data_IF_539430861506
#
_entry.id   IF_539430861506
#
_cell.length_a   1.000
_cell.length_b   1.000
_cell.length_c   1.000
_cell.angle_alpha   90.00
_cell.angle_beta   90.00
_cell.angle_gamma   90.00
#
_symmetry.space_group_name_H-M   'P 1'
#
loop_
_entity.id
_entity.type
_entity.pdbx_description
1 polymer ?
#
# COMPACT_ATOMS: atom_id res chain seq x y z
N UNK A 1 37.76 29.44 1.55
CA UNK A 1 38.49 28.04 2.24
C UNK A 1 37.32 27.49 2.80
N UNK A 2 36.03 27.44 3.06
CA UNK A 2 35.37 26.36 1.25
C UNK A 2 36.46 25.02 1.23
N UNK A 3 36.02 23.90 2.35
CA UNK A 3 36.19 22.44 1.95
C UNK A 3 34.89 21.97 2.01
N UNK A 4 34.51 21.48 0.72
CA UNK A 4 32.96 21.04 0.20
C UNK A 4 33.31 19.28 1.07
N UNK A 5 32.52 18.64 1.47
CA UNK A 5 32.54 16.82 1.86
C UNK A 5 31.57 16.05 0.69
N UNK A 6 32.30 16.01 -0.10
CA UNK A 6 32.23 15.32 -1.50
C UNK A 6 31.35 14.14 -1.29
N UNK A 7 30.16 13.78 -2.08
CA UNK A 7 30.10 12.01 -1.67
C UNK A 7 30.92 11.49 -3.03
N UNK A 8 30.83 9.99 -3.10
CA UNK A 8 31.38 9.60 -4.12
C UNK A 8 30.05 8.95 -4.98
N UNK A 9 30.81 9.35 -6.26
CA UNK A 9 29.85 8.52 -7.53
C UNK A 9 30.61 7.43 -8.12
N UNK A 10 28.71 6.99 -8.62
CA UNK A 10 29.44 6.13 -9.65
C UNK A 10 30.30 4.31 -9.24
N UNK A 11 29.49 3.36 -8.92
CA UNK A 11 30.23 1.83 -9.17
C UNK A 11 29.49 1.59 -10.84
N UNK A 12 30.40 1.46 -11.59
CA UNK A 12 30.01 0.72 -13.16
C UNK A 12 30.05 -0.52 -12.85
N UNK A 13 29.05 -1.63 -13.36
CA UNK A 13 29.53 -2.72 -13.82
C UNK A 13 30.02 -2.97 -14.17
N UNK A 14 31.75 -3.29 -14.97
CA UNK A 14 32.14 -4.60 -15.54
C UNK A 14 32.35 -5.80 -14.45
N UNK A 15 31.77 -6.82 -15.18
CA UNK A 15 32.10 -7.96 -15.69
C UNK A 15 31.63 -8.81 -16.60
N UNK A 16 31.87 -8.97 -17.64
CA UNK A 16 31.50 -9.76 -18.94
C UNK A 16 32.28 -11.36 -18.42
N UNK A 17 31.29 -12.47 -18.03
CA UNK A 17 32.36 -13.48 -17.88
C UNK A 17 31.91 -14.44 -19.42
N UNK A 18 32.40 -15.05 -19.94
CA UNK A 18 32.53 -15.55 -21.30
C UNK A 18 31.78 -16.57 -21.10
N UNK A 19 30.97 -17.12 -22.74
CA UNK A 19 30.55 -18.07 -22.95
C UNK A 19 31.60 -19.65 -23.35
N UNK A 20 31.67 -20.28 -22.79
CA UNK A 20 32.23 -21.70 -23.16
C UNK A 20 31.65 -22.78 -23.46
N UNK A 21 31.25 -23.37 -24.76
CA UNK A 21 31.23 -24.76 -24.71
C UNK A 21 30.07 -25.51 -25.71
N UNK A 22 30.99 -25.35 -27.04
CA UNK A 22 30.31 -26.17 -28.19
C UNK A 22 29.89 -27.77 -27.47
N UNK A 23 28.75 -28.20 -28.28
CA UNK A 23 28.11 -29.33 -28.25
C UNK A 23 27.18 -29.83 -28.57
N UNK A 24 27.10 -30.45 -30.17
CA UNK A 24 26.55 -31.33 -30.65
C UNK A 24 26.17 -32.46 -30.05
N UNK A 25 24.51 -32.94 -30.20
CA UNK A 25 24.15 -33.91 -30.87
C UNK A 25 23.36 -33.69 -31.67
N UNK A 26 23.35 -34.70 -32.59
CA UNK A 26 22.88 -35.25 -33.68
C UNK A 26 21.68 -36.22 -32.82
N UNK A 27 20.27 -35.74 -33.68
CA UNK A 27 19.13 -37.40 -33.71
C UNK A 27 17.97 -36.70 -34.52
N UNK A 28 17.96 -37.37 -35.24
CA UNK A 28 16.47 -37.24 -36.29
C UNK A 28 15.38 -37.89 -35.23
N UNK A 29 14.50 -37.12 -34.76
CA UNK A 29 13.26 -37.71 -34.02
C UNK A 29 12.08 -37.06 -35.08
N UNK A 30 11.12 -37.85 -35.22
CA UNK A 30 10.01 -37.54 -36.34
C UNK A 30 9.26 -36.96 -35.52
N UNK A 31 8.39 -35.67 -35.89
CA UNK A 31 6.94 -34.93 -35.44
C UNK A 31 5.79 -35.62 -35.70
N UNK A 32 4.93 -36.27 -34.33
CA UNK A 32 3.70 -36.94 -34.71
C UNK A 32 2.80 -36.05 -34.16
N UNK A 33 2.05 -36.22 -35.09
CA UNK A 33 0.66 -34.78 -35.16
C UNK A 33 -0.52 -35.93 -34.46
N UNK A 34 -0.53 -35.16 -33.21
CA UNK A 34 -1.84 -35.59 -32.03
C UNK A 34 -2.87 -34.72 -32.26
N UNK A 35 -4.17 -34.83 -33.01
CA UNK A 35 -5.31 -34.30 -32.74
C UNK A 35 -6.07 -34.57 -31.59
N UNK A 36 -6.73 -33.40 -30.86
CA UNK A 36 -7.56 -33.55 -29.94
C UNK A 36 -8.60 -34.00 -30.27
N UNK A 37 -9.62 -34.87 -30.22
CA UNK A 37 -11.17 -35.17 -30.23
C UNK A 37 -11.17 -35.95 -29.17
N UNK A 38 -12.78 -34.60 -28.27
CA UNK A 38 -13.44 -34.67 -27.68
C UNK A 38 -13.92 -33.23 -27.04
N UNK A 39 -15.02 -32.06 -28.26
CA UNK A 39 -16.74 -33.24 -28.17
C UNK A 39 -17.28 -33.13 -26.99
N UNK A 40 -17.44 -31.30 -26.29
CA UNK A 40 -18.06 -30.59 -25.08
C UNK A 40 -19.14 -30.08 -25.92
N UNK A 41 -20.25 -30.11 -25.99
CA UNK A 41 -21.14 -28.63 -26.49
C UNK A 41 -21.63 -28.15 -25.44
N UNK A 42 -21.58 -26.24 -26.01
CA UNK A 42 -21.94 -25.59 -24.46
C UNK A 42 -23.43 -25.54 -24.96
N UNK A 43 -24.10 -25.87 -23.87
CA UNK A 43 -25.29 -25.48 -23.19
C UNK A 43 -25.79 -24.94 -22.20
N UNK A 44 -25.77 -23.23 -22.23
CA UNK A 44 -26.94 -22.77 -21.08
C UNK A 44 -26.55 -21.11 -21.84
N UNK A 45 -27.80 -20.63 -22.17
CA UNK A 45 -28.43 -19.27 -22.38
C UNK A 45 -28.64 -18.38 -20.87
N UNK A 46 -27.73 -18.17 -20.50
CA UNK A 46 -27.60 -17.23 -18.95
C UNK A 46 -28.06 -15.92 -19.75
N UNK A 47 -29.37 -15.61 -19.62
CA UNK A 47 -29.37 -13.76 -20.39
C UNK A 47 -29.95 -13.38 -18.93
N UNK A 48 -28.66 -12.37 -18.38
CA UNK A 48 -28.88 -10.72 -17.73
C UNK A 48 -29.16 -9.96 -17.86
N UNK A 49 -30.32 -9.27 -18.48
CA UNK A 49 -30.74 -8.49 -18.69
C UNK A 49 -30.76 -7.60 -17.10
N UNK A 50 -30.11 -6.43 -17.02
CA UNK A 50 -30.29 -5.44 -15.70
C UNK A 50 -29.69 -4.52 -16.13
N UNK A 51 -30.50 -3.30 -16.69
CA UNK A 51 -29.91 -1.84 -16.70
C UNK A 51 -30.31 -1.14 -15.81
N UNK A 52 -28.92 -1.63 -14.97
CA UNK A 52 -28.33 -0.03 -13.73
C UNK A 52 -28.14 0.87 -13.96
N UNK A 53 -29.63 1.93 -13.43
CA UNK A 53 -28.73 3.34 -14.04
C UNK A 53 -27.62 3.24 -12.76
N UNK A 54 -26.84 4.36 -12.86
CA UNK A 54 -26.12 4.55 -11.54
C UNK A 54 -26.98 6.06 -10.74
N UNK A 55 -27.73 5.46 -10.22
CA UNK A 55 -28.18 6.61 -9.02
C UNK A 55 -27.84 5.69 -7.39
N UNK A 56 -26.97 5.85 -7.25
CA UNK A 56 -26.25 5.15 -5.77
C UNK A 56 -25.22 6.38 -5.49
N UNK A 57 -25.77 7.71 -5.19
CA UNK A 57 -24.88 8.51 -4.30
C UNK A 57 -24.60 7.63 -2.56
N UNK A 58 -23.84 7.13 -2.50
CA UNK A 58 -23.65 6.49 -1.16
C UNK A 58 -23.90 7.51 -0.02
N UNK A 59 -25.41 6.86 0.57
CA UNK A 59 -25.75 7.34 2.03
C UNK A 59 -24.68 7.19 2.88
N UNK A 60 -23.87 7.32 3.71
CA UNK A 60 -23.25 6.82 4.57
C UNK A 60 -23.92 7.35 5.50
N UNK A 61 -24.74 5.92 6.15
CA UNK A 61 -25.42 5.55 7.69
C UNK A 61 -24.56 6.39 8.49
N UNK A 62 -24.18 7.53 8.90
CA UNK A 62 -23.49 7.94 9.90
C UNK A 62 -24.24 8.82 10.01
N UNK A 63 -25.42 8.75 11.44
CA UNK A 63 -26.30 9.90 11.83
C UNK A 63 -25.87 11.44 11.52
N UNK A 64 -26.52 11.95 10.86
CA UNK A 64 -26.22 13.57 10.52
C UNK A 64 -25.53 14.22 11.53
N UNK A 65 -24.13 13.79 11.98
CA UNK A 65 -23.40 14.91 12.38
C UNK A 65 -21.86 14.75 11.44
N UNK A 66 -21.64 16.60 11.33
CA UNK A 66 -20.62 16.72 10.24
C UNK A 66 -19.32 15.88 11.06
N UNK A 67 -18.67 15.27 10.69
CA UNK A 67 -17.36 14.83 10.93
C UNK A 67 -16.57 15.74 11.42
N UNK A 68 -16.65 15.87 12.74
CA UNK A 68 -16.11 16.99 13.55
C UNK A 68 -14.62 16.36 13.23
N UNK A 69 -13.96 17.24 12.53
CA UNK A 69 -12.38 16.18 12.23
C UNK A 69 -11.58 16.61 13.71
N UNK A 70 -11.59 15.12 13.64
CA UNK A 70 -11.08 14.66 14.98
C UNK A 70 -9.65 14.84 14.91
N UNK A 71 -9.15 15.63 14.68
CA UNK A 71 -7.78 16.93 14.67
C UNK A 71 -6.84 16.35 16.45
N UNK A 72 -6.47 14.99 16.15
CA UNK A 72 -5.28 14.90 17.12
C UNK A 72 -4.81 15.73 17.02
N UNK A 73 -4.48 16.78 18.24
CA UNK A 73 -2.96 18.13 18.22
C UNK A 73 -2.75 17.77 19.47
N UNK A 74 -1.24 18.45 19.55
CA UNK A 74 -0.48 18.32 20.36
C UNK A 74 -0.95 18.74 22.10
N UNK A 75 -1.75 19.71 21.51
CA UNK A 75 -2.41 20.20 22.87
C UNK A 75 -3.96 18.72 23.46
N UNK A 76 -4.16 18.17 22.46
CA UNK A 76 -5.53 17.18 23.01
C UNK A 76 -4.64 15.83 23.54
N UNK A 77 -3.42 15.55 22.91
CA UNK A 77 -2.24 14.31 23.93
C UNK A 77 -2.54 15.08 24.92
N UNK A 78 -1.83 16.54 25.27
CA UNK A 78 -1.24 16.64 25.91
C UNK A 78 -2.46 16.58 27.10
N UNK A 79 -3.58 17.44 26.83
CA UNK A 79 -4.94 17.08 28.21
C UNK A 79 -5.29 15.94 28.15
N UNK A 80 -5.13 15.10 27.41
CA UNK A 80 -5.32 13.43 27.62
C UNK A 80 -4.26 12.85 28.48
N UNK A 81 -3.30 13.20 28.49
CA UNK A 81 -2.11 13.15 29.29
C UNK A 81 -1.86 13.32 30.76
N UNK A 82 -2.46 14.73 30.96
CA UNK A 82 -2.70 15.42 32.00
C UNK A 82 -3.86 14.87 32.83
N UNK A 83 -4.62 14.70 32.14
CA UNK A 83 -6.36 13.94 32.85
C UNK A 83 -5.80 12.29 33.26
N UNK A 84 -4.87 11.54 32.49
CA UNK A 84 -4.69 10.51 32.74
C UNK A 84 -3.78 9.97 34.35
N UNK A 85 -2.68 11.28 33.71
CA UNK A 85 -1.91 11.45 35.31
C UNK A 85 -2.81 11.54 36.49
N UNK A 86 -3.60 12.55 36.57
CA UNK A 86 -4.38 12.88 38.29
C UNK A 86 -5.61 11.59 37.99
N UNK A 87 -6.07 10.76 37.18
CA UNK A 87 -6.34 9.23 37.44
C UNK A 87 -6.16 8.52 38.18
N UNK A 88 -4.34 8.74 37.84
CA UNK A 88 -3.03 7.59 38.49
C UNK A 88 -2.95 8.16 39.87
N UNK A 89 -2.99 9.18 40.41
CA UNK A 89 -2.70 9.80 41.17
C UNK A 89 -1.26 10.53 41.19
N UNK A 90 -0.57 10.55 40.13
CA UNK A 90 0.31 12.11 39.81
C UNK A 90 0.46 13.33 39.32
N UNK A 91 0.98 14.21 39.34
CA UNK A 91 0.77 15.24 38.43
C UNK A 91 2.57 15.29 37.31
N UNK A 92 3.62 14.82 37.98
CA UNK A 92 4.62 14.62 37.09
C UNK A 92 4.09 13.25 35.49
N UNK A 93 4.07 14.01 34.19
CA UNK A 93 3.97 13.41 33.16
C UNK A 93 5.13 12.64 32.69
N UNK A 94 6.24 12.20 33.52
CA UNK A 94 7.77 11.74 33.21
C UNK A 94 7.84 10.55 34.03
N UNK A 95 6.72 10.38 35.00
CA UNK A 95 6.71 9.23 36.06
C UNK A 95 6.07 7.92 35.43
N UNK A 96 7.16 6.87 35.57
CA UNK A 96 7.01 5.61 35.20
C UNK A 96 5.23 4.82 35.64
N UNK A 97 4.68 5.31 37.04
CA UNK A 97 3.84 5.31 37.64
C UNK A 97 2.65 5.00 36.13
N UNK A 98 2.72 6.55 35.66
CA UNK A 98 1.68 6.82 34.70
C UNK A 98 1.67 6.19 33.21
N UNK A 99 2.74 5.39 32.76
CA UNK A 99 2.94 4.46 31.93
C UNK A 99 2.38 3.07 32.07
N UNK A 100 2.78 2.23 33.01
CA UNK A 100 1.93 1.79 33.92
C UNK A 100 0.47 1.88 34.29
N UNK A 101 0.11 2.69 34.43
CA UNK A 101 -1.74 3.01 34.45
C UNK A 101 -2.43 3.14 33.14
N UNK A 102 -1.92 3.72 32.68
CA UNK A 102 -1.68 3.66 30.72
C UNK A 102 -1.82 2.17 30.15
N UNK A 103 -0.89 1.56 30.50
CA UNK A 103 -0.55 0.01 30.16
C UNK A 103 -1.99 -0.86 30.75
N UNK A 104 -2.41 -0.80 32.01
CA UNK A 104 -3.38 -1.48 32.87
C UNK A 104 -4.69 -1.29 32.11
N UNK A 105 -5.05 -0.09 31.91
CA UNK A 105 -6.50 0.76 31.21
C UNK A 105 -6.35 0.40 29.77
N UNK A 106 -5.24 0.01 29.09
CA UNK A 106 -5.99 -0.16 27.94
C UNK A 106 -6.37 -1.44 27.32
N UNK A 107 -7.74 -0.96 26.81
CA UNK A 107 -8.50 -2.47 26.34
C UNK A 107 -8.00 -3.59 25.75
N UNK A 108 -7.28 -2.94 24.72
CA UNK A 108 -6.57 -3.50 23.57
C UNK A 108 -5.01 -4.24 24.17
N UNK A 109 -4.83 -4.19 25.51
CA UNK A 109 -3.40 -4.87 25.72
C UNK A 109 -3.15 -6.52 25.60
N UNK A 110 -4.64 -6.88 25.69
CA UNK A 110 -4.72 -8.66 25.30
C UNK A 110 -4.48 -8.54 23.69
N UNK A 111 -4.15 -7.72 23.02
CA UNK A 111 -3.54 -8.06 21.67
C UNK A 111 -2.05 -8.50 21.42
N UNK A 112 -1.65 -7.59 22.11
CA UNK A 112 0.07 -7.76 22.46
C UNK A 112 0.27 -9.07 22.60
N UNK A 113 -0.57 -10.55 23.39
CA UNK A 113 -0.13 -11.49 23.32
C UNK A 113 -0.10 -12.28 22.34
N UNK A 114 -0.71 -12.04 21.07
CA UNK A 114 -0.84 -12.39 19.42
C UNK A 114 0.02 -12.41 19.28
N UNK A 115 1.59 -11.73 19.35
CA UNK A 115 2.57 -11.37 18.26
C UNK A 115 3.56 -11.99 19.07
N UNK A 116 4.66 -12.53 18.16
CA UNK A 116 5.60 -12.84 18.74
C UNK A 116 6.44 -11.58 18.77
N UNK A 117 7.74 -11.39 20.07
CA UNK A 117 8.24 -10.46 20.01
C UNK A 117 9.83 -10.73 20.19
N UNK A 118 10.49 -10.30 19.05
CA UNK A 118 12.18 -10.18 19.91
C UNK A 118 12.47 -10.12 20.74
N UNK A 119 13.11 -11.35 21.55
CA UNK A 119 14.19 -11.19 22.41
C UNK A 119 15.39 -10.58 22.61
N UNK A 120 15.92 -9.68 23.77
CA UNK A 120 17.08 -8.66 23.39
C UNK A 120 18.13 -9.86 23.27
N UNK A 121 18.64 -11.20 23.53
CA UNK A 121 19.37 -11.63 23.85
C UNK A 121 19.74 -12.52 22.08
N UNK A 122 18.54 -12.39 21.54
CA UNK A 122 18.56 -13.07 19.92
C UNK A 122 18.76 -11.63 18.85
N UNK A 123 18.57 -10.31 19.21
CA UNK A 123 18.80 -9.14 18.18
C UNK A 123 20.46 -9.52 17.53
N UNK A 124 20.87 -9.29 16.55
CA UNK A 124 22.42 -9.39 15.79
C UNK A 124 23.31 -7.55 16.88
N UNK A 125 22.77 -6.58 17.10
CA UNK A 125 23.22 -5.67 17.54
C UNK A 125 22.92 -5.22 18.92
N UNK A 126 22.15 -6.36 19.40
CA UNK A 126 22.26 -5.63 21.03
C UNK A 126 23.45 -6.16 21.85
N UNK A 127 23.99 -5.12 22.65
CA UNK A 127 24.73 -4.82 23.95
C UNK A 127 24.00 -6.27 25.00
N UNK A 128 24.94 -7.51 25.05
CA UNK A 128 23.54 -8.11 26.47
C UNK A 128 24.53 -7.85 27.53
N UNK A 129 25.62 -6.64 27.79
CA UNK A 129 25.73 -6.60 29.48
C UNK A 129 24.32 -5.35 29.91
N UNK A 130 24.07 -4.88 28.64
CA UNK A 130 22.92 -3.37 28.70
C UNK A 130 21.49 -4.23 29.00
N UNK A 131 21.29 -5.37 28.53
CA UNK A 131 19.44 -5.69 28.57
C UNK A 131 19.82 -6.96 29.00
N UNK A 132 18.73 -7.41 29.52
CA UNK A 132 18.13 -8.70 30.22
C UNK A 132 18.36 -9.87 28.82
N UNK A 133 18.94 -10.63 28.22
CA UNK A 133 18.19 -11.68 27.23
C UNK A 133 17.07 -12.15 26.91
N UNK A 134 16.31 -12.02 28.36
CA UNK A 134 15.13 -12.95 27.81
C UNK A 134 14.04 -11.45 27.46
N UNK A 135 14.07 -10.57 28.21
CA UNK A 135 12.96 -9.17 28.08
C UNK A 135 12.93 -9.37 26.43
N UNK A 136 11.66 -9.00 25.99
CA UNK A 136 11.33 -8.05 24.82
C UNK A 136 12.07 -7.07 24.51
N UNK A 137 11.87 -6.96 23.49
CA UNK A 137 12.31 -5.74 22.53
C UNK A 137 11.65 -4.59 22.81
N UNK A 138 11.88 -3.55 22.56
CA UNK A 138 11.31 -2.25 22.49
C UNK A 138 10.92 -2.14 20.91
N UNK A 139 10.17 -2.62 19.63
CA UNK A 139 10.06 -2.54 19.16
C UNK A 139 9.41 -1.83 18.45
N UNK A 140 9.94 -0.62 17.71
CA UNK A 140 9.30 0.62 17.47
C UNK A 140 9.90 0.66 15.60
N UNK A 141 9.45 -0.07 15.07
CA UNK A 141 9.71 -0.25 13.90
C UNK A 141 8.93 -1.31 12.85
N UNK A 142 7.47 -1.59 13.90
CA UNK A 142 6.22 -1.90 13.27
C UNK A 142 5.69 -1.42 11.63
N UNK A 143 5.65 -0.23 11.59
CA UNK A 143 5.48 0.58 10.24
C UNK A 143 6.71 0.29 9.22
N UNK A 144 7.82 -0.45 8.94
CA UNK A 144 8.71 -1.32 8.33
C UNK A 144 8.27 -2.83 7.74
N UNK A 145 8.11 -2.96 9.20
CA UNK A 145 8.14 -4.42 8.60
C UNK A 145 7.35 -4.92 10.36
N UNK A 146 5.76 -5.51 10.25
CA UNK A 146 5.07 -5.58 11.31
C UNK A 146 5.55 -7.31 11.95
N UNK A 147 5.22 -6.87 13.18
CA UNK A 147 6.13 -8.57 14.62
C UNK A 147 5.03 -9.94 13.55
N UNK A 148 5.09 -11.12 13.91
CA UNK A 148 4.61 -12.06 13.70
C UNK A 148 3.42 -12.50 14.21
N UNK A 149 2.08 -12.27 14.07
CA UNK A 149 1.13 -12.94 14.68
C UNK A 149 1.12 -14.38 15.13
N UNK A 150 1.13 -14.73 16.24
CA UNK A 150 1.74 -15.91 16.35
C UNK A 150 0.33 -17.22 15.92
N UNK A 151 -0.39 -16.83 15.20
CA UNK A 151 -1.54 -17.33 14.16
C UNK A 151 -1.01 -17.42 12.74
N UNK A 152 -0.23 -16.80 12.77
CA UNK A 152 0.63 -17.52 11.22
C UNK A 152 1.37 -18.19 11.34
N UNK A 153 1.88 -19.05 11.80
CA UNK A 153 2.61 -20.40 11.82
C UNK A 153 1.66 -21.54 12.17
N UNK A 154 0.71 -21.45 12.75
CA UNK A 154 -0.56 -22.32 12.61
C UNK A 154 -1.11 -22.78 10.96
N UNK A 155 -1.64 -21.52 10.53
CA UNK A 155 -2.31 -21.48 9.48
C UNK A 155 -1.61 -22.18 8.33
N UNK A 156 -0.13 -21.51 8.45
CA UNK A 156 0.80 -21.55 7.56
C UNK A 156 1.40 -23.80 7.30
N UNK A 157 1.27 -23.92 8.60
CA UNK A 157 1.64 -25.14 9.02
C UNK A 157 0.05 -25.93 8.35
N UNK A 158 -0.80 -25.86 8.51
CA UNK A 158 -2.09 -26.28 8.02
C UNK A 158 -2.23 -26.15 6.45
N UNK A 159 -2.05 -25.00 6.23
CA UNK A 159 -1.70 -25.74 4.67
C UNK A 159 -0.74 -26.35 3.89
N UNK A 160 0.15 -26.29 4.47
CA UNK A 160 1.42 -27.64 4.12
C UNK A 160 1.15 -29.00 4.66
N UNK A 161 0.49 -29.32 5.71
CA UNK A 161 -0.23 -30.16 5.57
C UNK A 161 -1.27 -31.08 4.53
N UNK A 162 -2.24 -29.80 3.98
CA UNK A 162 -3.39 -29.63 3.55
C UNK A 162 -2.51 -30.32 2.06
N UNK A 163 -1.50 -29.62 1.73
CA UNK A 163 -1.35 -29.86 0.38
C UNK A 163 -0.22 -31.31 0.67
N UNK A 164 0.34 -31.90 1.80
CA UNK A 164 1.05 -32.92 1.56
C UNK A 164 0.57 -34.29 1.52
N UNK A 165 -0.86 -34.21 1.82
CA UNK A 165 -2.53 -35.24 2.16
C UNK A 165 -3.24 -35.13 0.64
N UNK A 166 -3.43 -33.95 0.16
CA UNK A 166 -4.22 -33.90 -0.59
C UNK A 166 -3.60 -33.28 -2.24
N UNK A 167 -2.49 -33.29 -2.27
CA UNK A 167 -2.09 -32.65 -3.54
C UNK A 167 -2.84 -31.52 -4.12
N UNK A 168 -3.04 -31.88 -5.64
CA UNK A 168 -4.28 -31.14 -6.25
C UNK A 168 -5.55 -30.81 -5.68
N UNK A 169 -6.22 -31.57 -4.85
CA UNK A 169 -7.06 -31.51 -4.75
C UNK A 169 -7.18 -30.61 -3.23
N UNK A 170 -6.27 -29.78 -2.88
CA UNK A 170 -6.33 -28.78 -2.14
C UNK A 170 -6.37 -27.39 -2.68
N UNK A 171 -6.41 -27.47 -4.44
CA UNK A 171 -7.05 -26.23 -4.70
C UNK A 171 -8.53 -25.60 -4.57
N UNK A 172 -9.45 -26.95 -4.69
CA UNK A 172 -10.76 -26.47 -4.80
C UNK A 172 -11.34 -27.69 -3.42
N UNK A 173 -10.98 -28.09 -2.32
CA UNK A 173 -11.34 -28.34 -0.97
C UNK A 173 -10.65 -28.49 0.43
N UNK A 174 -11.05 -28.50 1.17
CA UNK A 174 -10.40 -28.11 2.63
C UNK A 174 -11.23 -27.05 2.96
N UNK A 175 -11.21 -26.62 4.40
CA UNK A 175 -11.66 -25.36 4.49
C UNK A 175 -11.33 -24.02 4.31
N UNK A 176 -9.73 -23.98 3.84
CA UNK A 176 -9.49 -22.95 3.31
C UNK A 176 -9.28 -23.36 1.24
N UNK A 177 -9.68 -23.62 0.37
CA UNK A 177 -9.29 -23.55 -1.01
C UNK A 177 -8.77 -23.05 -1.55
N UNK A 178 -7.87 -23.34 -2.25
CA UNK A 178 -6.48 -22.63 -2.78
C UNK A 178 -6.86 -21.32 -3.57
N UNK A 179 -7.99 -21.75 -4.40
CA UNK A 179 -8.55 -21.27 -5.45
C UNK A 179 -9.17 -20.00 -5.48
N UNK A 180 -9.50 -19.76 -3.86
CA UNK A 180 -10.45 -18.68 -3.67
C UNK A 180 -10.12 -18.54 -2.32
N UNK A 181 -8.66 -18.44 -1.71
CA UNK A 181 -7.80 -18.23 -0.48
C UNK A 181 -7.96 -16.97 -0.26
N UNK A 182 -7.58 -15.71 -1.37
CA UNK A 182 -8.03 -14.37 -1.25
C UNK A 182 -9.33 -13.87 -0.61
N UNK A 183 -10.27 -15.03 -1.22
CA UNK A 183 -12.17 -14.50 -0.72
C UNK A 183 -12.18 -14.11 0.17
N UNK A 184 -11.12 -15.34 0.93
CA UNK A 184 -11.60 -15.10 2.62
C UNK A 184 -11.23 -14.33 3.49
N UNK A 185 -10.17 -13.30 3.30
CA UNK A 185 -9.88 -11.83 3.90
C UNK A 185 -10.54 -11.03 3.41
N UNK A 186 -11.53 -10.76 2.34
CA UNK A 186 -12.11 -9.57 1.99
C UNK A 186 -12.98 -9.25 2.39
N UNK A 187 -13.79 -9.72 3.60
CA UNK A 187 -15.36 -9.23 3.97
C UNK A 187 -13.80 -8.05 5.50
N UNK A 188 -12.91 -8.59 6.02
CA UNK A 188 -12.51 -7.90 7.11
C UNK A 188 -11.25 -7.08 6.54
N UNK A 189 -10.42 -6.83 5.02
CA UNK A 189 -10.15 -6.41 4.30
C UNK A 189 -10.88 -4.66 4.06
N UNK A 190 -11.77 -4.92 3.58
CA UNK A 190 -12.86 -4.32 2.84
C UNK A 190 -13.56 -3.72 4.08
N UNK A 191 -13.86 -4.10 5.09
CA UNK A 191 -13.92 -3.11 6.55
C UNK A 191 -12.38 -2.34 7.02
N UNK A 192 -11.84 -2.85 6.97
CA UNK A 192 -10.16 -1.98 7.27
C UNK A 192 -9.69 -0.70 6.40
N UNK A 193 -10.42 -1.08 4.73
CA UNK A 193 -10.12 0.61 4.16
C UNK A 193 -11.46 1.05 3.62
N UNK A 194 -12.85 0.82 4.22
CA UNK A 194 -14.01 1.22 4.05
C UNK A 194 -14.01 1.46 2.78
N UNK A 195 -14.36 -0.16 1.87
CA UNK A 195 -14.64 -0.60 0.65
C UNK A 195 -15.94 -1.35 0.46
N UNK A 196 -16.42 -1.74 -0.40
CA UNK A 196 -17.32 -2.71 -0.72
C UNK A 196 -16.55 -4.23 -0.79
N UNK A 197 -16.44 -5.31 -0.37
CA UNK A 197 -15.65 -6.32 -0.66
C UNK A 197 -15.50 -6.76 -2.73
N UNK A 198 -16.20 -6.06 -3.06
CA UNK A 198 -16.00 -6.44 -4.57
C UNK A 198 -15.17 -5.37 -5.16
N UNK A 199 -14.77 -4.49 -4.51
CA UNK A 199 -14.24 -3.17 -4.73
C UNK A 199 -12.67 -3.58 -4.46
N UNK A 200 -12.39 -4.50 -3.69
CA UNK A 200 -11.48 -4.82 -2.92
C UNK A 200 -10.53 -6.05 -4.00
N UNK A 201 -9.33 -6.30 -4.14
CA UNK A 201 -8.50 -7.45 -4.49
C UNK A 201 -6.91 -7.54 -3.07
N UNK A 202 -7.01 -8.99 -3.02
CA UNK A 202 -5.27 -9.38 -2.36
C UNK A 202 -4.56 -9.80 -3.34
N UNK A 203 -3.64 -9.44 -3.95
CA UNK A 203 -3.07 -9.83 -5.06
C UNK A 203 -1.63 -9.49 -4.62
N UNK A 204 -0.70 -10.07 -5.11
CA UNK A 204 0.80 -9.97 -5.73
C UNK A 204 1.36 -9.00 -4.26
N UNK A 205 2.81 -7.77 -4.65
CA UNK A 205 3.27 -7.01 -3.61
C UNK A 205 2.47 -5.64 -4.23
N UNK A 206 3.02 -4.71 -3.47
CA UNK A 206 2.45 -3.38 -3.59
C UNK A 206 3.21 -2.52 -5.05
N UNK A 207 4.02 -2.51 -5.07
CA UNK A 207 4.66 -2.30 -7.12
C UNK A 207 4.30 -3.09 -8.03
N UNK A 208 3.82 -4.53 -7.47
CA UNK A 208 2.89 -4.82 -8.99
C UNK A 208 1.48 -4.69 -8.73
N UNK A 209 0.97 -4.31 -7.75
CA UNK A 209 -0.35 -3.22 -8.24
C UNK A 209 -0.43 -2.40 -8.64
N UNK A 210 0.43 -1.66 -8.13
CA UNK A 210 0.60 0.24 -8.31
C UNK A 210 0.97 -0.11 -10.55
N UNK A 211 1.47 -1.09 -10.70
CA UNK A 211 1.60 -1.34 -11.91
C UNK A 211 0.63 -1.43 -12.99
N UNK A 212 -0.32 -2.65 -12.36
CA UNK A 212 -1.45 -2.87 -12.94
C UNK A 212 -2.52 -1.74 -12.78
N UNK A 213 -2.63 -1.29 -11.68
CA UNK A 213 -3.47 0.27 -11.55
C UNK A 213 -3.08 1.38 -12.95
N UNK A 214 -1.80 1.57 -13.17
CA UNK A 214 -1.33 2.35 -13.83
C UNK A 214 -1.81 1.82 -15.55
N UNK A 215 -1.28 0.54 -15.59
CA UNK A 215 -1.69 0.46 -17.11
C UNK A 215 -3.45 0.19 -17.46
N UNK A 216 -4.10 -0.17 -16.03
CA UNK A 216 -5.38 0.33 -16.19
C UNK A 216 -6.12 1.59 -16.57
N UNK A 217 -5.61 3.18 -15.58
CA UNK A 217 -6.12 3.68 -15.37
C UNK A 217 -5.21 5.20 -15.88
N UNK A 218 -3.45 5.08 -16.35
CA UNK A 218 -3.01 6.07 -16.94
C UNK A 218 -3.05 5.38 -18.47
N UNK A 219 -4.19 6.84 -18.96
CA UNK A 219 -4.41 6.87 -20.49
C UNK A 219 -3.58 8.62 -21.09
N UNK A 220 -2.45 8.35 -21.01
CA UNK A 220 -1.99 9.88 -21.02
C UNK A 220 -2.89 10.27 -22.65
N UNK A 221 -2.63 11.52 -23.08
CA UNK A 221 -3.27 12.40 -24.27
C UNK A 221 -1.83 13.43 -24.67
N UNK A 222 -2.20 13.79 -25.29
CA UNK A 222 -1.13 14.74 -25.53
C UNK A 222 -1.24 16.25 -24.39
N UNK A 223 -2.46 16.68 -24.53
CA UNK A 223 -2.45 17.79 -23.25
C UNK A 223 -2.67 17.60 -21.81
N UNK A 224 -3.03 16.01 -21.71
CA UNK A 224 -3.29 15.21 -20.14
C UNK A 224 -2.34 14.21 -20.27
N UNK A 225 -1.00 14.39 -19.48
CA UNK A 225 -0.20 13.06 -19.45
C UNK A 225 0.76 13.09 -18.14
N UNK A 226 0.51 14.64 -17.35
CA UNK A 226 1.02 14.39 -16.03
C UNK A 226 0.73 13.43 -14.91
N UNK A 227 1.72 13.06 -14.11
CA UNK A 227 1.56 11.94 -12.45
C UNK A 227 2.23 12.77 -12.20
N UNK A 228 1.40 13.57 -10.87
CA UNK A 228 1.49 14.15 -10.10
C UNK A 228 1.59 13.63 -8.69
N UNK A 229 3.02 13.39 -8.21
CA UNK A 229 3.55 12.86 -6.83
C UNK A 229 4.07 14.25 -5.97
N UNK A 230 4.31 13.23 -4.86
CA UNK A 230 5.41 14.55 -3.67
C UNK A 230 7.10 13.97 -4.32
N UNK A 231 7.85 14.94 -3.82
CA UNK A 231 8.76 15.03 -3.64
C UNK A 231 9.84 13.89 -2.77
N UNK A 232 10.59 12.96 -3.23
CA UNK A 232 11.01 12.02 -2.25
C UNK A 232 9.96 11.08 -2.22
N UNK A 233 9.21 10.68 -3.28
CA UNK A 233 8.01 9.43 -2.72
C UNK A 233 8.62 8.34 -3.00
N UNK A 234 8.68 7.24 -1.87
CA UNK A 234 8.89 6.03 -1.81
C UNK A 234 9.47 5.59 -3.37
N UNK A 235 10.91 4.78 -3.22
CA UNK A 235 11.55 4.59 -4.44
C UNK A 235 11.05 3.73 -5.20
N UNK A 236 10.01 3.05 -4.72
CA UNK A 236 9.37 1.98 -5.62
C UNK A 236 8.30 2.50 -6.29
N UNK A 237 7.73 3.56 -5.74
CA UNK A 237 6.39 3.79 -6.24
C UNK A 237 7.02 5.24 -7.48
N UNK A 238 8.17 6.08 -7.30
CA UNK A 238 8.42 6.41 -8.23
C UNK A 238 9.08 6.26 -9.28
N UNK A 239 9.88 4.66 -9.41
CA UNK A 239 9.97 4.26 -10.64
C UNK A 239 9.17 3.41 -11.14
N UNK A 240 8.13 2.95 -10.41
CA UNK A 240 6.91 2.09 -11.24
C UNK A 240 6.25 3.16 -12.01
N UNK A 241 6.08 4.51 -11.46
CA UNK A 241 5.53 5.71 -11.96
C UNK A 241 6.60 6.46 -13.35
N UNK A 242 7.69 6.40 -13.48
CA UNK A 242 8.93 7.18 -14.25
C UNK A 242 8.84 5.75 -15.60
N UNK A 243 8.98 4.59 -15.06
CA UNK A 243 8.77 3.43 -15.57
C UNK A 243 7.75 3.46 -16.65
N UNK A 244 6.11 3.68 -16.19
CA UNK A 244 4.76 3.68 -17.05
C UNK A 244 4.40 4.53 -17.76
N UNK A 245 5.70 6.14 -17.29
CA UNK A 245 5.40 7.12 -18.26
C UNK A 245 6.28 6.68 -19.58
N UNK A 246 7.25 6.55 -19.42
CA UNK A 246 8.19 5.50 -20.44
C UNK A 246 7.43 4.86 -21.84
N UNK A 247 6.92 3.77 -20.60
CA UNK A 247 6.49 2.83 -21.94
C UNK A 247 5.03 3.24 -22.76
N UNK A 248 4.32 4.62 -22.45
CA UNK A 248 3.63 5.07 -23.01
C UNK A 248 4.52 6.37 -23.95
N UNK A 249 5.94 6.39 -24.26
CA UNK A 249 6.62 7.05 -25.38
C UNK A 249 6.71 8.69 -25.02
N UNK A 250 6.86 9.02 -23.55
CA UNK A 250 6.69 10.16 -22.70
C UNK A 250 8.12 9.95 -21.87
N UNK A 251 8.70 11.70 -22.18
CA UNK A 251 9.43 11.48 -21.01
C UNK A 251 9.22 11.74 -20.04
N UNK A 252 10.39 11.56 -19.04
CA UNK A 252 10.25 12.00 -17.41
C UNK A 252 9.92 13.52 -16.78
N UNK A 253 10.79 14.01 -17.72
CA UNK A 253 10.61 15.22 -17.62
C UNK A 253 9.34 16.10 -17.83
N UNK A 254 8.60 15.73 -18.48
CA UNK A 254 7.63 16.47 -19.15
C UNK A 254 6.58 15.83 -18.07
N UNK A 255 6.23 14.51 -17.89
CA UNK A 255 5.68 14.17 -17.39
C UNK A 255 5.23 13.49 -15.91
N UNK A 256 6.77 13.86 -14.93
CA UNK A 256 6.78 13.65 -14.08
C UNK A 256 6.90 14.37 -12.96
N UNK A 257 5.80 14.93 -12.61
CA UNK A 257 5.54 16.27 -11.28
C UNK A 257 5.77 15.81 -10.04
N UNK A 258 6.77 16.17 -9.46
CA UNK A 258 7.66 16.41 -7.89
C UNK A 258 7.07 17.51 -7.51
N UNK A 259 5.54 17.45 -5.79
CA UNK A 259 5.68 18.35 -5.62
C UNK A 259 6.78 18.99 -4.42
N UNK A 260 7.37 19.98 -3.98
CA UNK A 260 8.46 19.69 -3.15
C UNK A 260 7.84 20.76 -2.22
N UNK A 261 7.90 20.44 -0.39
CA UNK A 261 7.92 21.08 0.39
C UNK A 261 8.21 22.29 0.09
N UNK A 262 8.31 23.64 0.84
CA UNK A 262 8.35 25.06 1.12
C UNK A 262 9.67 24.80 1.88
N UNK A 263 10.32 26.07 1.10
CA UNK A 263 12.09 26.39 2.08
C UNK A 263 11.84 26.50 3.13
N UNK A 264 12.94 25.11 3.91
CA UNK A 264 12.65 25.20 5.29
C UNK A 264 11.68 24.26 5.93
N UNK A 265 10.85 23.70 4.85
CA UNK A 265 9.86 22.97 5.64
C UNK A 265 10.05 21.36 4.96
N UNK A 266 9.35 20.59 5.84
CA UNK A 266 9.68 18.97 5.52
C UNK A 266 8.60 18.16 5.07
N UNK A 267 7.15 18.95 5.18
CA UNK A 267 6.12 18.28 5.39
C UNK A 267 5.59 19.22 3.67
N UNK A 268 4.38 18.29 3.14
CA UNK A 268 3.73 19.37 1.88
C UNK A 268 2.71 20.22 2.81
N UNK A 269 2.61 21.52 2.20
CA UNK A 269 1.44 22.00 2.75
C UNK A 269 -0.20 21.64 1.81
N UNK A 270 -1.09 21.33 2.65
CA UNK A 270 -2.31 21.05 2.19
C UNK A 270 -2.55 22.10 0.55
N UNK A 271 -2.27 23.65 1.12
CA UNK A 271 -2.85 24.41 0.37
C UNK A 271 -1.87 24.56 -0.99
N UNK A 272 -0.72 23.88 -0.92
CA UNK A 272 0.23 24.49 -2.16
C UNK A 272 -0.30 22.92 -2.71
N UNK A 273 -1.09 21.74 -2.54
CA UNK A 273 -1.17 20.74 -3.35
C UNK A 273 -2.01 20.98 -4.07
N UNK A 274 -3.51 21.41 -3.39
CA UNK A 274 -4.61 22.44 -3.53
C UNK A 274 -4.68 23.52 -4.88
N UNK A 275 -3.47 24.17 -4.51
CA UNK A 275 -3.50 25.05 -5.46
C UNK A 275 -2.77 24.80 -6.95
N UNK A 276 -1.74 23.50 -6.60
CA UNK A 276 -1.09 23.43 -7.92
C UNK A 276 -2.32 22.12 -8.87
N UNK A 277 -2.96 21.61 -8.32
CA UNK A 277 -4.31 21.14 -8.61
C UNK A 277 -4.71 21.76 -9.28
N UNK A 278 -5.40 23.30 -8.95
CA UNK A 278 -6.22 24.25 -9.09
C UNK A 278 -5.78 24.46 -10.19
N UNK A 279 -4.40 24.81 -10.74
CA UNK A 279 -3.45 26.19 -11.48
C UNK A 279 -3.59 24.91 -12.91
N UNK A 280 -2.89 23.45 -12.50
CA UNK A 280 -2.73 22.30 -13.70
C UNK A 280 -2.97 21.51 -13.53
N UNK A 281 -4.51 21.27 -13.49
CA UNK A 281 -5.36 20.22 -13.46
C UNK A 281 -5.86 19.87 -14.42
N UNK A 282 -5.66 20.18 -15.89
CA UNK A 282 -6.19 20.25 -17.24
C UNK A 282 -4.91 19.14 -17.83
N UNK A 283 -3.63 19.06 -17.02
CA UNK A 283 -2.60 18.48 -17.69
C UNK A 283 -2.26 16.87 -16.92
N UNK A 284 -2.99 17.21 -15.67
CA UNK A 284 -2.64 16.04 -14.79
C UNK A 284 -3.33 14.70 -15.12
N UNK A 285 -3.08 13.70 -15.76
CA UNK A 285 -3.42 12.85 -15.78
C UNK A 285 -4.16 11.38 -14.84
N UNK A 286 -2.69 11.45 -13.86
CA UNK A 286 -3.50 10.65 -12.37
C UNK A 286 -2.32 11.77 -11.52
N UNK A 287 -3.12 11.84 -10.34
CA UNK A 287 -2.59 12.34 -8.86
C UNK A 287 -2.46 11.05 -7.94
N UNK A 288 -1.26 10.71 -7.62
CA UNK A 288 -0.83 9.77 -7.07
C UNK A 288 0.39 10.08 -5.83
N UNK A 289 -0.37 10.36 -4.97
CA UNK A 289 0.10 10.44 -3.57
C UNK A 289 -0.13 9.65 -2.32
N UNK A 290 0.94 8.99 -1.82
CA UNK A 290 0.17 8.46 -0.16
C UNK A 290 -0.67 8.74 0.56
N UNK A 291 -1.07 7.90 1.69
CA UNK A 291 -1.84 8.39 2.28
C UNK A 291 -1.20 9.09 3.62
N UNK A 292 -0.05 8.09 3.96
CA UNK A 292 0.78 8.51 4.73
C UNK A 292 2.12 8.37 4.66
N UNK A 293 2.86 9.82 4.50
CA UNK A 293 4.89 10.17 3.42
C UNK A 293 5.71 8.90 4.62
N UNK A 294 6.31 8.21 3.94
CA UNK A 294 6.89 7.15 4.76
C UNK A 294 8.08 7.74 5.70
N UNK A 295 8.61 8.57 5.19
CA UNK A 295 9.89 9.04 6.11
C UNK A 295 9.09 10.17 6.86
N UNK A 296 8.40 11.26 6.44
CA UNK A 296 8.41 12.31 7.41
C UNK A 296 6.84 12.13 8.75
N UNK A 297 6.05 11.26 7.96
CA UNK A 297 5.22 10.06 9.03
C UNK A 297 3.84 11.67 8.77
N UNK A 298 3.86 12.30 7.94
CA UNK A 298 2.96 13.24 7.00
C UNK A 298 1.67 12.77 6.72
N UNK A 299 0.38 12.46 7.08
CA UNK A 299 -1.12 12.04 6.78
C UNK A 299 -1.07 13.25 5.80
N UNK A 300 -1.93 12.79 4.62
CA UNK A 300 -1.96 13.56 3.17
C UNK A 300 -3.71 13.34 3.99
N UNK A 301 -4.15 14.87 3.09
CA UNK A 301 -5.71 15.14 3.05
C UNK A 301 -6.53 14.43 1.74
N UNK A 302 -6.35 13.11 2.05
CA UNK A 302 -6.86 11.86 1.18
C UNK A 302 -8.51 12.69 0.60
N UNK A 303 -9.00 12.98 1.21
CA UNK A 303 -10.34 13.52 0.84
C UNK A 303 -10.63 15.03 0.03
N UNK A 304 -9.59 16.06 0.45
CA UNK A 304 -9.72 17.34 -0.17
C UNK A 304 -9.00 17.29 -1.87
N UNK A 305 -8.29 16.66 -1.53
CA UNK A 305 -7.18 16.11 -2.67
C UNK A 305 -7.57 15.15 -3.89
N UNK A 306 -8.46 14.48 -3.24
CA UNK A 306 -9.73 13.40 -4.42
C UNK A 306 -10.76 14.37 -4.89
N UNK A 307 -11.20 14.95 -3.68
CA UNK A 307 -12.00 15.77 -4.48
C UNK A 307 -11.85 16.90 -5.26
N UNK A 308 -10.41 17.82 -5.22
CA UNK A 308 -9.94 18.59 -6.08
C UNK A 308 -9.98 17.76 -7.58
N UNK A 309 -9.07 16.51 -7.55
CA UNK A 309 -8.78 16.34 -8.74
C UNK A 309 -9.67 16.04 -9.56
N UNK A 310 -10.72 15.68 -8.65
CA UNK A 310 -12.00 14.86 -9.66
C UNK A 310 -13.22 16.47 -9.98
N UNK A 311 -12.95 17.27 -9.89
CA UNK A 311 -13.13 18.64 -10.17
C UNK A 311 -12.84 18.91 -11.13
N UNK A 312 -11.56 18.95 -11.55
CA UNK A 312 -10.69 18.92 -12.95
C UNK A 312 -11.39 18.25 -14.09
N UNK A 313 -11.51 16.76 -14.03
CA UNK A 313 -12.21 15.88 -15.20
C UNK A 313 -13.52 16.28 -15.28
N UNK A 314 -14.37 16.97 -14.37
CA UNK A 314 -15.92 17.16 -14.33
C UNK A 314 -15.97 18.53 -15.50
N UNK A 315 -14.98 19.12 -15.21
CA UNK A 315 -14.92 20.59 -16.45
C UNK A 315 -15.10 19.84 -18.20
N UNK A 316 -14.45 19.32 -18.18
CA UNK A 316 -13.81 18.39 -19.45
C UNK A 316 -15.14 17.31 -20.07
N UNK A 317 -16.24 16.90 -19.01
CA UNK A 317 -17.20 16.00 -19.78
C UNK A 317 -18.29 17.07 -19.88
N UNK A 318 -18.63 17.88 -19.88
CA UNK A 318 -19.55 19.06 -20.56
C UNK A 318 -19.63 19.14 -21.85
N UNK A 319 -18.20 18.14 -22.16
CA UNK A 319 -18.04 18.48 -23.76
C UNK A 319 -18.10 16.95 -24.16
N UNK A 320 -17.60 15.89 -23.21
CA UNK A 320 -17.23 14.36 -23.44
C UNK A 320 -17.82 12.98 -22.55
N UNK A 321 -18.29 12.55 -23.25
CA UNK A 321 -18.59 11.22 -22.24
C UNK A 321 -17.34 9.95 -21.77
N UNK A 322 -17.35 10.16 -20.41
CA UNK A 322 -16.34 8.99 -19.67
C UNK A 322 -15.03 9.09 -19.65
N UNK A 323 -14.09 8.81 -18.99
CA UNK A 323 -13.69 8.24 -18.03
C UNK A 323 -13.36 8.66 -16.57
N UNK A 324 -13.31 8.06 -15.29
CA UNK A 324 -12.86 8.50 -14.14
C UNK A 324 -11.60 7.39 -13.65
N UNK A 325 -10.75 7.51 -12.64
CA UNK A 325 -10.18 7.29 -11.87
C UNK A 325 -8.97 7.20 -11.05
N UNK A 326 -8.86 7.51 -9.49
CA UNK A 326 -7.50 7.93 -8.88
C UNK A 326 -6.98 6.29 -8.62
N UNK A 327 -5.56 6.13 -8.09
CA UNK A 327 -5.24 4.62 -7.52
C UNK A 327 -4.51 5.64 -6.11
N UNK A 328 -5.16 5.04 -4.96
CA UNK A 328 -4.11 5.69 -3.88
C UNK A 328 -3.47 4.32 -3.64
N UNK A 329 -2.28 4.74 -3.16
CA UNK A 329 -1.64 3.48 -2.68
C UNK A 329 -1.92 3.46 -0.98
N UNK A 330 -2.53 1.85 -0.78
CA UNK A 330 -2.76 1.66 0.26
C UNK A 330 -1.98 1.87 1.31
N UNK A 331 -1.87 2.02 2.57
CA UNK A 331 -1.00 1.94 4.30
C UNK A 331 -0.77 0.92 4.35
N UNK A 332 0.51 0.24 4.24
CA UNK A 332 1.03 -0.86 5.64
C UNK A 332 1.99 0.33 6.35
#
# INVERSE_FOLDING_TARGET
MSEEEKMPEDGNPSDAGEAAGEGNPTDEGKTDEGNPTDGGNPTDEGKTTDGGNPTDEGKTTDGGKTPEECSCTSEKVMQFLQKMAKESGTEDLTDPALAEFLSKSDGLKHVRDQFYFPKCGTLPEADRSLCDPESDSIYLCGNSLGLMPKATERIMHEQLDKWAKMGVFGHTKGELPWAHCDEHALEGVAHLVGAKPEEVALCNGLTVNIHVLLAAFYKPTETRHKILLETKAFPSDHYAIESQIRLHGRTVEESMVCLPPREGEVCLRKEDILSYIEEHGEEIAIIFLPGVQYYTGQLFDIHAITTAGKQKVRHDRVLSSRSLTFALSGIL
#
